data_IF_595939818835
#
_entry.id   IF_595939818835
#
_cell.length_a   1.000
_cell.length_b   1.000
_cell.length_c   1.000
_cell.angle_alpha   90.00
_cell.angle_beta   90.00
_cell.angle_gamma   90.00
#
_symmetry.space_group_name_H-M   'P 1'
#
loop_
_entity.id
_entity.type
_entity.pdbx_description
1 polymer ?
#
# COMPACT_ATOMS: atom_id res chain seq x y z
N UNK A 1 -23.17 -8.30 18.66
CA UNK A 1 -21.68 -8.83 18.02
C UNK A 1 -21.67 -9.97 18.57
N UNK A 2 -21.93 -10.93 17.44
CA UNK A 2 -21.47 -12.62 17.94
C UNK A 2 -19.81 -13.21 17.73
N UNK A 3 -19.32 -13.36 18.53
CA UNK A 3 -17.90 -13.73 18.63
C UNK A 3 -17.90 -15.16 18.12
N UNK A 4 -17.33 -15.76 16.71
CA UNK A 4 -17.86 -17.06 16.22
C UNK A 4 -17.39 -17.81 17.02
N UNK A 5 -17.39 -19.06 17.33
CA UNK A 5 -16.80 -20.20 18.26
C UNK A 5 -16.28 -20.79 17.29
N UNK A 6 -15.26 -21.74 18.13
CA UNK A 6 -14.04 -22.44 17.51
C UNK A 6 -14.84 -23.19 17.31
N UNK A 7 -15.78 -23.58 17.02
CA UNK A 7 -17.13 -24.82 16.57
C UNK A 7 -17.44 -24.30 15.13
N UNK A 8 -17.81 -23.32 14.69
CA UNK A 8 -17.96 -22.47 13.67
C UNK A 8 -16.64 -22.85 12.32
N UNK A 9 -15.45 -22.74 13.18
CA UNK A 9 -14.54 -22.75 12.38
C UNK A 9 -13.98 -24.25 11.54
N UNK A 10 -14.69 -25.58 11.99
CA UNK A 10 -14.80 -26.66 11.93
C UNK A 10 -15.42 -26.94 11.00
N UNK A 11 -16.58 -26.21 11.12
CA UNK A 11 -17.57 -26.16 9.45
C UNK A 11 -17.48 -26.05 8.18
N UNK A 12 -16.40 -25.25 8.57
CA UNK A 12 -15.66 -24.28 6.83
C UNK A 12 -14.80 -25.46 6.50
N UNK A 13 -14.22 -26.72 7.05
CA UNK A 13 -14.11 -27.40 6.28
C UNK A 13 -14.74 -28.49 5.60
N UNK A 14 -15.75 -29.00 5.72
CA UNK A 14 -16.53 -29.73 4.90
C UNK A 14 -17.89 -29.36 3.93
N UNK A 15 -17.29 -29.10 2.74
CA UNK A 15 -18.41 -29.52 1.68
C UNK A 15 -17.91 -29.98 0.22
N UNK A 16 -18.07 -31.36 0.20
CA UNK A 16 -18.13 -31.97 -1.50
C UNK A 16 -19.29 -31.20 -1.87
N UNK A 17 -18.51 -30.36 -3.07
CA UNK A 17 -19.77 -30.33 -4.11
C UNK A 17 -19.57 -28.63 -4.52
N UNK A 18 -18.90 -28.07 -3.71
CA UNK A 18 -19.05 -26.26 -3.86
C UNK A 18 -17.80 -26.25 -5.02
N UNK A 19 -17.57 -25.34 -5.99
CA UNK A 19 -16.95 -24.57 -6.75
C UNK A 19 -16.20 -23.54 -5.58
N UNK A 20 -15.28 -23.93 -5.42
CA UNK A 20 -13.91 -23.57 -4.13
C UNK A 20 -13.73 -22.05 -4.95
N UNK A 21 -14.44 -20.89 -4.00
CA UNK A 21 -14.08 -19.67 -4.48
C UNK A 21 -12.46 -19.23 -5.23
N UNK A 22 -12.39 -18.56 -5.85
CA UNK A 22 -11.24 -17.87 -6.37
C UNK A 22 -10.31 -17.35 -5.27
N UNK A 23 -8.90 -16.53 -5.14
CA UNK A 23 -8.67 -15.79 -4.17
C UNK A 23 -8.55 -14.47 -4.44
N UNK A 24 -8.24 -13.32 -3.85
CA UNK A 24 -7.21 -12.39 -3.95
C UNK A 24 -5.86 -12.43 -4.00
N UNK A 25 -5.20 -11.75 -4.29
CA UNK A 25 -3.59 -12.20 -4.62
C UNK A 25 -2.96 -10.34 -4.48
N UNK A 26 -2.85 -9.87 -3.26
CA UNK A 26 -2.16 -9.12 -3.27
C UNK A 26 -0.59 -8.73 -3.76
N UNK A 27 -0.46 -8.51 -5.46
CA UNK A 27 0.92 -8.60 -5.45
C UNK A 27 1.83 -7.08 -5.51
N UNK A 28 2.82 -6.93 -4.63
CA UNK A 28 3.92 -5.61 -4.42
C UNK A 28 4.59 -5.98 -5.85
N UNK A 29 4.63 -4.94 -6.70
CA UNK A 29 5.26 -4.45 -7.76
C UNK A 29 6.45 -3.35 -7.15
N UNK A 30 7.49 -3.34 -8.36
CA UNK A 30 8.33 -2.48 -7.40
C UNK A 30 8.61 -0.98 -7.73
N UNK A 31 9.08 0.02 -6.85
CA UNK A 31 9.11 1.28 -6.34
C UNK A 31 9.63 2.04 -7.32
N UNK A 32 10.58 1.18 -8.20
CA UNK A 32 11.81 2.14 -8.99
C UNK A 32 12.74 1.11 -9.27
N UNK A 33 12.85 -0.31 -8.77
CA UNK A 33 13.94 -0.97 -9.84
C UNK A 33 12.97 -2.02 -9.95
N UNK A 34 13.43 -2.54 -11.00
CA UNK A 34 12.55 -3.71 -11.45
C UNK A 34 13.23 -5.11 -10.65
N UNK A 35 14.19 -5.69 -10.35
CA UNK A 35 14.92 -6.12 -9.57
C UNK A 35 14.33 -6.61 -8.19
N UNK A 36 13.36 -5.16 -7.51
CA UNK A 36 12.87 -5.55 -6.31
C UNK A 36 11.73 -6.36 -6.03
N UNK A 37 10.80 -6.73 -7.82
CA UNK A 37 9.96 -7.95 -7.72
C UNK A 37 10.36 -9.48 -7.11
N UNK A 38 9.72 -9.83 -6.28
CA UNK A 38 10.25 -11.14 -5.73
C UNK A 38 9.68 -12.01 -6.49
N UNK A 39 10.78 -13.27 -6.96
CA UNK A 39 9.82 -14.83 -7.52
C UNK A 39 8.48 -14.92 -7.42
N UNK A 40 7.95 -14.80 -6.61
CA UNK A 40 6.51 -15.49 -5.53
C UNK A 40 5.59 -14.21 -6.41
N UNK A 41 5.66 -13.19 -6.70
CA UNK A 41 5.05 -12.16 -7.33
C UNK A 41 5.12 -12.62 -8.84
N UNK A 42 6.11 -12.42 -9.63
CA UNK A 42 6.08 -13.12 -11.08
C UNK A 42 5.27 -14.33 -11.26
N UNK A 43 5.29 -15.32 -10.48
CA UNK A 43 4.90 -16.42 -10.66
C UNK A 43 3.49 -16.40 -10.15
N UNK A 44 3.46 -15.50 -9.30
CA UNK A 44 1.34 -15.65 -9.25
C UNK A 44 0.72 -14.84 -10.43
N UNK A 45 1.70 -13.84 -10.74
CA UNK A 45 0.83 -12.92 -11.93
C UNK A 45 0.92 -13.78 -13.32
N UNK A 46 1.72 -15.03 -13.42
CA UNK A 46 1.25 -16.19 -14.62
C UNK A 46 0.53 -16.87 -14.24
N UNK A 47 0.35 -16.75 -13.02
CA UNK A 47 -0.44 -18.08 -13.02
C UNK A 47 -2.29 -17.69 -12.59
N UNK A 48 -2.63 -16.58 -11.91
CA UNK A 48 -3.78 -15.92 -11.87
C UNK A 48 -4.63 -15.88 -13.31
N UNK A 49 -6.20 -16.03 -13.15
CA UNK A 49 -6.38 -15.89 -13.95
C UNK A 49 -6.85 -14.18 -14.36
N UNK A 50 -6.84 -13.21 -13.51
CA UNK A 50 -6.88 -11.61 -14.14
C UNK A 50 -5.94 -11.24 -12.89
N UNK A 51 -5.20 -9.77 -14.12
CA UNK A 51 -4.88 -9.16 -12.89
C UNK A 51 -5.78 -7.80 -12.72
N UNK A 52 -6.01 -7.32 -11.81
CA UNK A 52 -6.78 -5.95 -11.59
C UNK A 52 -4.91 -4.63 -11.00
N UNK A 53 -5.53 -3.71 -12.42
CA UNK A 53 -4.40 -3.00 -12.07
C UNK A 53 -4.74 -1.47 -11.76
N UNK A 54 -4.23 -0.39 -11.09
CA UNK A 54 -4.46 0.83 -11.08
C UNK A 54 -4.24 2.07 -12.20
N UNK A 55 -3.11 1.87 -12.95
CA UNK A 55 -3.25 2.24 -14.30
C UNK A 55 -2.58 0.68 -15.09
N UNK A 56 -3.61 0.54 -16.20
CA UNK A 56 -3.04 -0.21 -16.85
C UNK A 56 -1.93 -0.26 -17.78
N UNK A 57 -2.01 1.09 -18.37
CA UNK A 57 -0.46 1.39 -19.41
C UNK A 57 0.70 1.86 -18.88
N UNK A 58 0.69 1.65 -17.27
CA UNK A 58 1.88 1.33 -16.68
C UNK A 58 2.18 -0.19 -16.01
N UNK A 59 1.20 -0.58 -15.55
CA UNK A 59 1.61 -2.31 -15.50
C UNK A 59 1.56 -2.83 -16.74
N UNK A 60 1.40 -2.90 -17.74
CA UNK A 60 1.67 -2.96 -19.02
C UNK A 60 2.98 -3.49 -19.42
N UNK A 61 3.93 -2.43 -19.20
CA UNK A 61 5.37 -2.33 -19.23
C UNK A 61 6.08 -3.51 -18.01
N UNK A 62 5.50 -3.60 -17.28
CA UNK A 62 5.77 -4.68 -16.20
C UNK A 62 5.33 -6.14 -16.27
N UNK A 63 4.50 -6.02 -16.90
CA UNK A 63 3.96 -7.56 -17.08
C UNK A 63 4.59 -7.81 -18.34
N UNK A 64 5.16 -6.88 -19.41
CA UNK A 64 5.72 -7.36 -20.94
C UNK A 64 7.26 -7.95 -20.25
N UNK A 65 8.00 -7.00 -19.52
CA UNK A 65 9.27 -7.38 -18.44
C UNK A 65 9.49 -8.41 -18.20
N UNK A 66 8.59 -9.01 -17.66
CA UNK A 66 8.43 -10.26 -17.04
C UNK A 66 7.09 -11.32 -17.42
N UNK A 67 7.17 -11.05 -18.90
CA UNK A 67 6.73 -12.14 -20.24
C UNK A 67 5.52 -12.63 -19.62
N UNK A 68 4.69 -11.59 -18.47
CA UNK A 68 3.23 -12.01 -18.28
C UNK A 68 2.47 -11.51 -19.29
N UNK A 69 1.46 -12.95 -19.59
CA UNK A 69 0.61 -12.91 -20.33
C UNK A 69 -0.94 -12.80 -20.08
N UNK A 70 -1.10 -12.74 -18.62
CA UNK A 70 -2.75 -13.00 -18.25
C UNK A 70 -3.50 -11.39 -18.50
N UNK A 71 -4.58 -11.30 -18.59
CA UNK A 71 -5.65 -10.76 -18.82
C UNK A 71 -5.62 -9.72 -17.58
N UNK A 72 -5.69 -8.33 -17.90
CA UNK A 72 -5.85 -7.10 -17.05
C UNK A 72 -7.25 -5.91 -17.13
N UNK A 73 -7.25 -6.08 -15.91
CA UNK A 73 -8.37 -5.09 -16.05
C UNK A 73 -8.03 -3.97 -15.23
N UNK A 74 -8.91 -2.21 -15.41
CA UNK A 74 -8.49 -1.46 -14.45
C UNK A 74 -9.53 -1.66 -13.43
N UNK A 75 -8.53 -0.96 -12.05
CA UNK A 75 -9.01 -0.84 -11.10
C UNK A 75 -8.78 0.16 -9.90
N UNK A 76 -9.13 1.37 -9.98
CA UNK A 76 -8.50 2.78 -9.45
C UNK A 76 -9.68 3.22 -8.80
N UNK A 77 -9.68 4.82 -8.10
CA UNK A 77 -10.17 5.45 -7.33
C UNK A 77 -11.83 5.88 -8.06
N UNK A 78 -12.09 6.28 -9.08
CA UNK A 78 -12.98 6.66 -10.05
C UNK A 78 -14.20 5.14 -10.30
N UNK A 79 -13.50 3.91 -9.98
CA UNK A 79 -14.50 3.27 -10.31
C UNK A 79 -14.35 1.70 -9.24
N UNK A 80 -13.49 2.22 -8.15
CA UNK A 80 -13.41 1.10 -6.99
C UNK A 80 -14.27 0.49 -6.46
N UNK A 81 -15.39 0.75 -6.36
CA UNK A 81 -16.59 0.27 -5.34
C UNK A 81 -17.40 -0.58 -6.29
N UNK A 82 -17.74 -0.28 -7.27
CA UNK A 82 -18.15 -1.04 -8.70
C UNK A 82 -17.88 -2.19 -8.78
N UNK A 83 -16.40 -1.52 -9.27
CA UNK A 83 -15.21 -2.62 -10.08
C UNK A 83 -15.09 -3.76 -8.92
N UNK A 84 -14.91 -3.33 -7.71
CA UNK A 84 -14.73 -4.55 -6.50
C UNK A 84 -15.51 -5.86 -6.55
N UNK A 85 -17.01 -5.37 -6.21
CA UNK A 85 -18.03 -5.97 -6.36
C UNK A 85 -18.37 -7.07 -7.97
N UNK A 86 -17.79 -6.60 -8.79
CA UNK A 86 -17.45 -7.48 -10.21
C UNK A 86 -15.89 -8.23 -10.34
N UNK A 87 -15.28 -7.90 -9.35
CA UNK A 87 -13.79 -8.84 -9.37
C UNK A 87 -14.21 -9.85 -8.23
N UNK A 88 -15.27 -9.75 -7.07
CA UNK A 88 -15.66 -10.52 -6.21
C UNK A 88 -16.50 -11.46 -6.40
N UNK A 89 -17.49 -11.04 -7.76
CA UNK A 89 -18.60 -12.38 -8.39
C UNK A 89 -17.40 -12.91 -9.08
N UNK A 90 -16.48 -12.44 -10.03
CA UNK A 90 -15.64 -13.43 -10.77
C UNK A 90 -14.78 -14.61 -9.96
N UNK A 91 -14.09 -13.95 -8.55
CA UNK A 91 -13.74 -14.89 -7.42
C UNK A 91 -14.81 -15.72 -7.17
N UNK A 92 -15.91 -15.64 -6.57
CA UNK A 92 -17.17 -16.24 -6.26
C UNK A 92 -17.42 -17.70 -7.24
N UNK A 93 -17.06 -16.84 -8.95
CA UNK A 93 -16.84 -18.29 -10.10
C UNK A 93 -15.50 -19.06 -10.57
N UNK A 94 -14.71 -19.14 -9.60
CA UNK A 94 -13.35 -19.63 -8.74
C UNK A 94 -11.96 -19.32 -9.77
N UNK A 95 -12.42 -17.98 -10.06
CA UNK A 95 -10.74 -16.89 -10.38
C UNK A 95 -10.30 -16.86 -9.96
N UNK A 96 -8.97 -17.02 -9.94
CA UNK A 96 -8.06 -16.33 -8.55
C UNK A 96 -7.76 -14.68 -9.75
N UNK A 97 -7.58 -13.84 -8.52
CA UNK A 97 -7.27 -12.44 -9.20
C UNK A 97 -6.40 -11.82 -8.49
N UNK A 98 -4.82 -11.48 -9.27
CA UNK A 98 -3.98 -10.49 -8.31
C UNK A 98 -4.25 -8.89 -8.56
N UNK A 99 -4.16 -8.44 -7.26
CA UNK A 99 -4.26 -6.55 -7.50
C UNK A 99 -2.76 -6.48 -7.55
N UNK A 100 -2.62 -5.08 -8.29
CA UNK A 100 -1.31 -4.58 -8.25
C UNK A 100 -1.52 -2.99 -8.49
N UNK A 101 -1.00 -2.28 -7.76
CA UNK A 101 -0.71 -0.92 -7.96
C UNK A 101 0.69 -0.15 -8.84
N UNK A 102 0.09 0.83 -9.22
CA UNK A 102 1.34 1.51 -9.99
C UNK A 102 2.58 1.15 -9.25
N UNK A 103 3.15 1.39 -8.02
CA UNK A 103 4.43 1.11 -7.20
C UNK A 103 3.75 0.78 -5.85
N UNK A 104 4.89 -0.33 -5.14
CA UNK A 104 4.84 -0.80 -3.99
C UNK A 104 3.41 -1.75 -3.84
N UNK A 105 3.58 -2.06 -2.57
CA UNK A 105 2.27 -2.75 -1.75
C UNK A 105 0.69 -2.31 -1.98
N UNK A 106 0.09 -3.23 -2.65
CA UNK A 106 -1.19 -2.88 -2.79
C UNK A 106 -2.41 -2.81 -1.16
N UNK A 107 -3.31 -1.94 -1.17
CA UNK A 107 -3.88 -1.80 0.47
C UNK A 107 -3.02 -0.84 1.01
N UNK A 108 -1.99 0.03 0.58
CA UNK A 108 -1.07 1.03 1.21
C UNK A 108 -1.21 2.54 0.41
N UNK A 109 -2.47 2.89 0.92
CA UNK A 109 -2.61 4.37 0.09
C UNK A 109 -3.07 4.36 -1.30
N UNK A 110 -3.16 3.55 -1.49
CA UNK A 110 -4.26 3.14 -2.87
C UNK A 110 -5.95 2.29 -2.50
N UNK A 111 -6.32 2.30 -3.60
CA UNK A 111 -8.33 1.74 -3.60
C UNK A 111 -8.20 0.78 -3.31
N UNK A 112 -6.85 -0.69 -3.13
CA UNK A 112 -6.72 -1.76 -2.77
C UNK A 112 -7.42 -1.81 -1.34
N UNK A 113 -7.47 -1.08 -0.47
CA UNK A 113 -8.18 -0.86 0.63
C UNK A 113 -9.77 -1.75 0.78
N UNK A 114 -9.88 -0.73 -0.13
CA UNK A 114 -11.37 -0.91 -0.43
C UNK A 114 -12.05 -2.49 -1.25
N UNK A 115 -10.82 -2.77 -1.69
CA UNK A 115 -11.06 -4.39 -2.60
C UNK A 115 -10.93 -5.07 -1.47
N UNK A 116 -9.74 -5.40 -0.48
CA UNK A 116 -9.73 -6.17 1.00
C UNK A 116 -10.72 -5.89 1.45
N UNK A 117 -11.23 -4.67 1.77
CA UNK A 117 -12.32 -4.91 2.92
C UNK A 117 -13.67 -5.30 2.37
N UNK A 118 -14.00 -5.62 1.03
CA UNK A 118 -15.05 -5.82 0.80
C UNK A 118 -14.71 -7.84 0.32
N UNK A 119 -13.41 -7.78 -0.05
CA UNK A 119 -13.13 -9.39 -0.07
C UNK A 119 -13.69 -9.66 1.26
N UNK A 120 -13.28 -9.14 1.94
CA UNK A 120 -13.53 -10.16 3.33
C UNK A 120 -14.90 -9.93 3.96
N UNK A 121 -15.62 -8.86 3.95
CA UNK A 121 -16.93 -9.00 4.22
C UNK A 121 -18.02 -9.89 3.11
N UNK A 122 -17.39 -10.22 2.20
CA UNK A 122 -17.72 -10.96 0.94
C UNK A 122 -17.02 -12.86 1.21
N UNK A 123 -16.48 -13.04 2.40
CA UNK A 123 -15.91 -14.18 2.71
C UNK A 123 -14.87 -14.59 1.44
N UNK A 124 -13.97 -13.64 0.74
CA UNK A 124 -13.06 -14.02 -0.31
C UNK A 124 -11.78 -14.11 0.39
N UNK A 125 -11.21 -15.44 0.22
CA UNK A 125 -9.93 -15.58 0.83
C UNK A 125 -8.77 -14.13 0.34
N UNK A 126 -8.15 -13.55 1.01
CA UNK A 126 -7.25 -12.68 0.54
C UNK A 126 -5.38 -13.15 0.86
N UNK A 127 -5.08 -13.39 0.50
CA UNK A 127 -3.15 -13.12 0.42
C UNK A 127 -2.52 -12.12 0.18
N UNK A 128 -1.75 -11.23 0.88
CA UNK A 128 -0.54 -10.79 0.33
C UNK A 128 0.77 -11.25 0.56
N UNK A 129 1.04 -10.16 -0.71
CA UNK A 129 2.67 -11.03 -1.02
C UNK A 129 3.45 -9.96 -0.67
N UNK A 130 4.38 -10.60 0.33
CA UNK A 130 5.46 -9.53 1.03
C UNK A 130 6.41 -9.06 -0.50
N UNK A 131 6.73 -7.91 -0.18
CA UNK A 131 7.49 -7.14 -1.42
C UNK A 131 8.00 -6.05 -0.92
N UNK A 132 7.84 -5.05 -2.04
CA UNK A 132 8.57 -3.45 -2.04
C UNK A 132 7.14 -2.56 -1.10
N UNK A 133 7.73 -1.80 0.07
CA UNK A 133 7.15 -0.71 -0.03
C UNK A 133 7.48 0.67 0.72
N UNK A 134 7.78 1.73 0.22
CA UNK A 134 8.40 2.69 0.06
C UNK A 134 8.56 3.15 1.71
N UNK A 135 7.08 3.34 2.64
CA UNK A 135 6.80 3.66 3.88
C UNK A 135 8.40 2.93 4.64
N UNK A 136 8.52 1.78 4.02
CA UNK A 136 9.51 0.71 5.28
C UNK A 136 10.82 0.89 5.10
N UNK A 137 11.34 1.18 2.94
CA UNK A 137 12.37 0.68 3.23
C UNK A 137 12.82 2.49 3.63
N UNK A 138 11.96 3.76 3.24
CA UNK A 138 12.36 5.11 3.76
C UNK A 138 12.49 5.06 5.48
N UNK A 139 11.89 4.25 5.99
CA UNK A 139 11.79 4.21 7.25
C UNK A 139 13.76 3.38 7.88
N UNK A 140 13.95 2.14 7.52
CA UNK A 140 14.91 1.32 7.39
C UNK A 140 15.81 2.09 7.33
N UNK A 141 16.20 3.20 6.08
CA UNK A 141 17.37 3.53 5.85
C UNK A 141 17.35 5.21 6.53
N UNK A 142 16.11 5.62 7.00
CA UNK A 142 16.12 7.05 7.82
C UNK A 142 17.18 7.53 8.84
N UNK A 143 17.77 6.19 10.16
CA UNK A 143 18.40 6.69 10.91
C UNK A 143 17.55 7.05 12.02
N UNK A 144 16.03 7.05 11.50
CA UNK A 144 15.19 7.09 12.92
C UNK A 144 14.65 6.28 13.83
N UNK A 145 13.94 6.26 14.90
CA UNK A 145 13.58 4.89 15.46
C UNK A 145 12.58 4.03 14.65
N UNK A 146 12.83 2.79 14.59
CA UNK A 146 11.89 1.97 13.65
C UNK A 146 10.98 0.83 14.79
N UNK A 147 11.43 0.94 16.02
CA UNK A 147 10.26 0.40 16.80
C UNK A 147 9.10 0.18 16.70
N UNK A 148 8.58 2.39 16.75
CA UNK A 148 7.07 2.04 16.63
C UNK A 148 7.13 3.27 15.84
N UNK A 149 6.05 3.74 14.97
CA UNK A 149 5.88 4.23 14.04
C UNK A 149 4.16 4.28 13.76
N UNK A 150 4.19 5.57 13.20
CA UNK A 150 2.78 6.29 12.33
C UNK A 150 3.09 6.20 11.21
N UNK A 151 2.28 5.55 10.40
CA UNK A 151 2.21 5.97 9.00
C UNK A 151 0.95 6.69 8.67
N UNK A 152 1.37 8.04 7.98
CA UNK A 152 0.33 9.11 8.05
C UNK A 152 -0.19 8.89 6.27
N UNK A 153 0.31 8.14 5.76
CA UNK A 153 0.09 8.27 4.04
C UNK A 153 -0.12 9.67 2.68
N UNK A 154 -0.68 10.09 2.38
CA UNK A 154 -0.50 11.51 1.62
C UNK A 154 -1.43 12.27 2.84
N UNK A 155 -0.56 13.45 3.76
CA UNK A 155 -1.76 14.69 3.97
C UNK A 155 -2.87 14.96 3.05
N UNK A 156 -3.96 14.96 3.63
CA UNK A 156 -5.30 15.48 2.92
C UNK A 156 -5.08 16.65 2.07
N UNK A 157 -5.96 16.83 0.99
CA UNK A 157 -5.50 18.44 -0.16
C UNK A 157 -6.40 19.21 0.77
N UNK A 158 -7.93 18.93 0.97
CA UNK A 158 -8.36 19.91 1.52
C UNK A 158 -8.00 20.59 2.77
N UNK A 159 -8.20 21.68 2.99
CA UNK A 159 -7.02 22.83 4.23
C UNK A 159 -7.60 22.59 5.81
N UNK A 160 -8.90 22.16 6.08
CA UNK A 160 -9.52 21.97 6.95
C UNK A 160 -9.36 20.68 7.83
N UNK A 161 -9.24 19.28 6.84
CA UNK A 161 -9.01 17.92 7.18
C UNK A 161 -7.84 18.39 7.25
N UNK A 162 -6.60 18.42 6.32
CA UNK A 162 -5.44 18.96 6.66
C UNK A 162 -4.68 19.10 7.69
N UNK A 163 -5.48 20.61 8.39
CA UNK A 163 -5.21 21.17 9.47
C UNK A 163 -5.47 20.11 10.85
N UNK A 164 -6.48 19.39 10.40
CA UNK A 164 -6.91 18.74 11.72
C UNK A 164 -5.99 17.60 12.02
N UNK A 165 -5.59 17.12 11.04
CA UNK A 165 -4.64 15.75 10.84
C UNK A 165 -3.42 16.14 11.62
N UNK A 166 -2.77 17.51 11.04
CA UNK A 166 -1.59 18.13 11.53
C UNK A 166 -1.56 18.34 13.22
N UNK A 167 -2.66 19.07 13.32
CA UNK A 167 -3.10 19.01 14.84
C UNK A 167 -3.19 18.28 15.86
N UNK A 168 -3.29 16.65 15.18
CA UNK A 168 -3.47 15.54 15.63
C UNK A 168 -2.01 14.88 15.95
N UNK A 169 -1.22 15.55 14.42
CA UNK A 169 0.40 14.61 15.05
C UNK A 169 0.84 15.77 16.00
N UNK A 170 0.70 16.89 16.57
CA UNK A 170 1.86 17.72 17.44
C UNK A 170 1.96 16.64 18.48
N UNK A 171 1.08 15.94 19.30
CA UNK A 171 1.40 14.56 20.01
C UNK A 171 1.77 13.71 19.99
N UNK A 172 2.19 13.50 18.45
CA UNK A 172 3.03 12.05 18.22
C UNK A 172 4.26 12.04 18.64
N UNK A 173 4.57 10.54 19.79
CA UNK A 173 6.31 10.63 19.66
C UNK A 173 6.60 9.55 18.96
N UNK A 174 5.91 8.83 18.03
CA UNK A 174 6.47 7.66 17.16
C UNK A 174 7.50 8.59 16.17
N UNK A 175 7.66 7.33 15.72
CA UNK A 175 8.51 8.29 13.87
C UNK A 175 7.49 7.95 13.23
N UNK A 176 6.91 9.84 12.30
CA UNK A 176 6.07 9.80 11.67
C UNK A 176 6.16 9.29 10.15
N UNK A 177 5.50 8.63 9.08
CA UNK A 177 5.87 8.30 8.30
C UNK A 177 4.84 9.32 7.15
N UNK A 178 5.78 10.04 6.07
CA UNK A 178 4.27 10.82 5.38
C UNK A 178 4.89 10.53 4.07
N UNK A 179 3.89 10.45 3.17
CA UNK A 179 4.10 10.66 1.26
C UNK A 179 4.06 11.82 1.46
N UNK A 180 4.60 12.50 0.33
CA UNK A 180 4.69 13.89 -0.38
C UNK A 180 5.02 13.84 -1.98
N UNK A 181 3.95 14.67 -2.85
CA UNK A 181 4.28 14.98 -4.25
C UNK A 181 5.69 15.53 -4.06
N UNK A 182 6.85 15.51 -4.70
CA UNK A 182 7.70 16.23 -5.06
C UNK A 182 7.58 17.86 -5.13
N UNK A 183 6.81 18.04 -5.97
CA UNK A 183 6.03 19.66 -6.16
C UNK A 183 5.19 20.47 -4.62
N UNK A 184 5.15 19.77 -3.90
CA UNK A 184 4.18 20.23 -2.69
C UNK A 184 5.05 20.00 -1.68
N UNK A 185 6.71 19.66 -1.46
CA UNK A 185 7.23 19.16 -0.45
C UNK A 185 7.57 20.44 0.21
N UNK A 186 8.20 21.30 -0.70
CA UNK A 186 8.64 22.73 0.26
C UNK A 186 7.07 23.41 1.35
N UNK A 187 6.07 23.28 0.95
CA UNK A 187 4.99 23.82 1.57
C UNK A 187 4.29 22.97 2.59
N UNK A 188 4.62 21.32 2.68
CA UNK A 188 4.75 20.53 3.42
C UNK A 188 5.41 20.66 4.18
N UNK A 189 7.06 20.92 3.93
CA UNK A 189 7.92 20.87 5.11
C UNK A 189 7.91 22.53 6.15
N UNK A 190 7.24 23.44 5.79
CA UNK A 190 6.84 24.50 6.35
C UNK A 190 5.78 24.43 7.06
N UNK A 191 4.81 23.72 6.92
CA UNK A 191 3.65 23.27 7.38
C UNK A 191 4.01 22.54 8.49
N UNK A 192 4.41 21.66 8.58
CA UNK A 192 4.94 20.67 9.37
C UNK A 192 5.88 21.29 10.45
N UNK A 193 6.85 22.30 10.35
CA UNK A 193 7.53 23.08 11.02
C UNK A 193 6.74 24.10 11.71
N UNK A 194 5.73 24.66 11.32
CA UNK A 194 4.82 25.65 11.53
C UNK A 194 3.93 24.69 13.12
N UNK A 195 3.61 23.94 12.72
CA UNK A 195 2.80 22.71 13.13
C UNK A 195 3.53 22.03 14.17
N UNK A 196 4.09 21.31 13.55
CA UNK A 196 5.25 20.53 15.14
C UNK A 196 6.20 21.06 15.50
N UNK A 197 6.37 21.89 15.49
CA UNK A 197 7.77 22.98 15.34
C UNK A 197 8.99 22.34 14.91
N UNK A 198 9.99 22.49 15.72
CA UNK A 198 11.61 21.87 15.09
C UNK A 198 11.72 20.63 15.66
N UNK A 199 11.36 19.87 14.76
CA UNK A 199 11.86 18.13 14.53
C UNK A 199 12.60 17.29 13.84
N UNK A 200 13.32 16.75 14.04
CA UNK A 200 14.62 15.44 13.53
C UNK A 200 13.59 14.83 12.34
N UNK A 201 14.04 15.28 11.28
CA UNK A 201 13.30 15.20 9.59
C UNK A 201 14.08 14.36 8.84
N UNK A 202 13.55 13.23 7.79
CA UNK A 202 14.21 12.68 6.91
C UNK A 202 13.56 12.93 5.89
N UNK A 203 14.20 13.04 4.45
CA UNK A 203 13.31 13.22 3.28
C UNK A 203 14.09 11.91 2.44
N UNK A 204 13.42 11.26 2.06
CA UNK A 204 14.05 9.72 1.20
C UNK A 204 13.51 10.23 -0.37
N UNK A 205 14.26 10.20 -1.43
CA UNK A 205 13.57 10.12 -2.75
C UNK A 205 14.85 9.45 -3.36
N UNK A 206 13.83 9.35 -4.82
CA UNK A 206 14.22 8.51 -5.74
C UNK A 206 14.74 7.06 -4.91
N UNK A 207 13.82 6.27 -3.90
CA UNK A 207 14.16 4.94 -3.66
C UNK A 207 14.17 4.05 -4.37
N UNK A 208 15.54 3.20 -4.02
CA UNK A 208 15.70 2.15 -4.96
C UNK A 208 16.12 2.18 -6.35
N UNK A 209 16.09 3.52 -6.95
CA UNK A 209 16.49 4.03 -8.51
C UNK A 209 17.80 4.72 -8.73
N UNK A 210 18.54 4.85 -9.61
CA UNK A 210 19.81 5.26 -9.62
C UNK A 210 20.52 6.57 -8.92
N UNK A 211 19.83 7.57 -8.76
CA UNK A 211 19.60 8.86 -7.45
C UNK A 211 19.49 8.65 -6.76
N UNK A 212 19.28 7.00 -5.96
CA UNK A 212 18.23 7.44 -4.39
C UNK A 212 19.11 7.94 -3.84
N UNK A 213 18.60 9.17 -2.92
CA UNK A 213 18.85 10.37 -2.33
C UNK A 213 18.30 9.96 -0.38
N UNK A 214 18.69 10.10 0.62
CA UNK A 214 18.35 10.12 1.54
C UNK A 214 19.00 11.64 2.43
N UNK A 215 18.19 12.61 2.46
CA UNK A 215 18.93 14.17 2.91
C UNK A 215 18.21 14.40 4.16
N UNK A 216 18.98 14.38 5.42
CA UNK A 216 18.79 14.50 6.76
C UNK A 216 19.25 15.62 7.15
N UNK A 217 18.04 16.19 7.30
CA UNK A 217 17.74 17.48 7.90
C UNK A 217 17.94 17.35 9.12
N UNK A 218 19.26 17.82 9.65
CA UNK A 218 19.17 18.09 11.57
C UNK A 218 19.20 19.12 11.64
N UNK A 219 18.03 19.47 12.68
CA UNK A 219 18.03 20.35 13.91
C UNK A 219 16.94 20.45 14.51
N UNK A 220 17.26 21.38 15.52
CA UNK A 220 17.27 22.76 16.51
C UNK A 220 16.34 21.89 17.82
N UNK A 221 17.25 21.81 18.18
CA UNK A 221 17.16 22.35 19.92
C UNK A 221 15.95 21.42 20.32
N UNK A 222 15.38 20.01 20.47
CA UNK A 222 15.41 18.87 21.52
C UNK A 222 15.01 17.14 21.08
N UNK A 223 15.41 16.42 21.59
CA UNK A 223 15.63 15.28 21.39
C UNK A 223 14.37 13.99 21.01
N UNK A 224 13.12 14.39 20.37
CA UNK A 224 12.61 13.52 20.92
C UNK A 224 11.62 13.35 19.78
N UNK A 225 11.60 14.13 18.52
CA UNK A 225 10.07 13.87 17.74
C UNK A 225 10.94 14.01 16.15
N UNK A 226 10.40 12.58 15.48
CA UNK A 226 10.98 12.50 14.19
C UNK A 226 10.09 12.45 12.97
N UNK A 227 10.75 12.81 12.02
CA UNK A 227 9.31 12.52 11.01
C UNK A 227 10.93 12.19 9.66
N UNK A 228 9.74 11.10 8.91
CA UNK A 228 10.02 10.73 7.70
C UNK A 228 9.46 11.19 6.56
N UNK A 229 9.73 11.68 5.68
CA UNK A 229 9.07 11.97 4.42
C UNK A 229 9.70 11.19 3.16
#
# INVERSE_FOLDING_TARGET
MHAGSIQDVRALCTTKGKVMAGKLYLCATPIGNLEDITYRVVRTLKEVDLIAAEDTRNSIRLLNHFEIRTPMTSYHEYNKIEKAYQLVDKMREGLDIALITDAGTPGISDPGEDLVRICYEEGIEVTSLPGPAACITALTMSGQPTRRFAFEAFLPREKKERAAVLSQLVNETRTIIIYEAPHHLIRTLEELYETLGDRKLTVCRELTKRYEEKLSLIHISEPTRRVVI
#
